data_IF_761372202009
#
_entry.id   IF_761372202009
#
_cell.length_a   1.000
_cell.length_b   1.000
_cell.length_c   1.000
_cell.angle_alpha   90.00
_cell.angle_beta   90.00
_cell.angle_gamma   90.00
#
_symmetry.space_group_name_H-M   'P 1'
#
loop_
_entity.id
_entity.type
_entity.pdbx_description
1 polymer ?
#
# COMPACT_ATOMS: atom_id res chain seq x y z
N UNK A 1 1.98 11.76 16.97
CA UNK A 1 2.58 11.58 15.80
C UNK A 1 1.64 11.67 14.76
N UNK A 2 2.35 11.98 13.79
CA UNK A 2 1.30 12.25 12.42
C UNK A 2 1.99 11.56 11.69
N UNK A 3 0.98 10.14 11.56
CA UNK A 3 1.23 9.12 10.86
C UNK A 3 1.31 10.07 8.91
N UNK A 4 -0.12 10.39 8.94
CA UNK A 4 0.18 11.12 7.63
C UNK A 4 1.30 11.81 6.81
N UNK A 5 1.29 12.51 7.39
CA UNK A 5 2.71 13.73 7.30
C UNK A 5 3.50 12.73 6.86
N UNK A 6 4.30 11.76 7.95
CA UNK A 6 4.96 10.72 7.69
C UNK A 6 4.56 10.07 6.25
N UNK A 7 3.76 9.16 6.22
CA UNK A 7 3.50 8.35 4.63
C UNK A 7 3.72 9.23 3.45
N UNK A 8 3.02 10.67 3.50
CA UNK A 8 3.53 11.14 2.25
C UNK A 8 4.69 11.33 2.42
N UNK A 9 5.78 12.04 3.06
CA UNK A 9 6.77 12.21 2.97
C UNK A 9 7.60 11.08 2.33
N UNK A 10 7.19 9.97 2.65
CA UNK A 10 7.66 8.79 2.42
C UNK A 10 7.51 8.32 1.06
N UNK A 11 6.24 8.57 0.17
CA UNK A 11 5.82 8.27 -1.15
C UNK A 11 5.80 9.01 -1.67
N UNK A 12 5.80 10.39 -2.05
CA UNK A 12 5.36 11.36 -2.63
C UNK A 12 6.39 11.56 -4.03
N UNK A 13 7.78 10.94 -3.76
CA UNK A 13 8.70 10.58 -4.51
C UNK A 13 8.43 9.38 -5.49
N UNK A 14 9.48 8.79 -5.65
CA UNK A 14 9.76 7.91 -6.53
C UNK A 14 8.67 6.63 -6.12
N UNK A 15 7.85 6.63 -4.94
CA UNK A 15 7.51 5.75 -5.12
C UNK A 15 5.82 5.69 -5.44
N UNK A 16 5.15 7.02 -6.00
CA UNK A 16 3.70 7.82 -5.96
C UNK A 16 4.58 7.74 -7.96
N UNK A 17 5.44 7.99 -8.06
CA UNK A 17 5.68 7.96 -9.92
C UNK A 17 5.68 6.63 -10.40
N UNK A 18 6.00 5.74 -9.52
CA UNK A 18 6.04 4.26 -9.70
C UNK A 18 4.62 4.02 -10.42
N UNK A 19 3.84 4.30 -8.73
CA UNK A 19 2.47 3.78 -9.04
C UNK A 19 1.38 4.51 -10.34
N UNK A 20 1.78 5.79 -10.43
CA UNK A 20 0.96 6.81 -11.56
C UNK A 20 2.03 5.88 -13.12
N UNK A 21 2.87 5.25 -12.85
CA UNK A 21 3.70 4.45 -14.64
C UNK A 21 2.19 3.60 -14.79
N UNK A 22 2.46 2.55 -13.06
CA UNK A 22 1.34 1.38 -13.45
C UNK A 22 0.49 2.04 -13.72
N UNK A 23 -0.43 2.83 -13.06
CA UNK A 23 -1.52 3.05 -13.33
C UNK A 23 -1.78 3.36 -14.95
N UNK A 24 -1.22 4.26 -15.32
CA UNK A 24 -0.85 4.62 -16.84
C UNK A 24 -1.14 3.46 -17.45
N UNK A 25 0.08 2.84 -17.63
CA UNK A 25 0.16 1.43 -18.81
C UNK A 25 -1.07 0.56 -18.49
N UNK A 26 -1.77 0.68 -17.43
CA UNK A 26 -3.01 -0.41 -17.41
C UNK A 26 -4.03 0.49 -17.32
N UNK A 27 -3.80 1.78 -18.00
CA UNK A 27 -5.11 2.46 -18.34
C UNK A 27 -6.56 2.98 -17.27
N UNK A 28 -5.92 2.27 -15.89
CA UNK A 28 -6.59 2.54 -14.70
C UNK A 28 -7.56 1.57 -13.96
N UNK A 29 -7.17 0.01 -14.85
CA UNK A 29 -7.74 -0.57 -14.70
C UNK A 29 -7.39 -1.60 -13.21
N UNK A 30 -7.94 -1.23 -11.99
CA UNK A 30 -7.64 -1.79 -11.15
C UNK A 30 -7.43 -3.25 -10.73
N UNK A 31 -8.59 -3.99 -11.57
CA UNK A 31 -8.43 -5.38 -11.55
C UNK A 31 -7.22 -5.81 -12.07
N UNK A 32 -7.04 -5.54 -13.23
CA UNK A 32 -5.71 -5.82 -13.71
C UNK A 32 -4.08 -5.48 -13.08
N UNK A 33 -4.38 -4.23 -12.41
CA UNK A 33 -3.28 -3.52 -11.41
C UNK A 33 -3.06 -4.76 -10.29
N UNK A 34 -4.11 -5.22 -9.65
CA UNK A 34 -4.02 -6.23 -8.78
C UNK A 34 -3.68 -7.28 -8.44
N UNK A 35 -4.20 -7.40 -10.25
CA UNK A 35 -3.71 -9.13 -10.18
C UNK A 35 -2.35 -9.52 -10.87
N UNK A 36 -1.56 -8.81 -11.68
CA UNK A 36 -0.90 -8.07 -12.62
C UNK A 36 0.25 -7.42 -12.16
N UNK A 37 0.55 -6.45 -12.11
CA UNK A 37 1.55 -5.57 -11.16
C UNK A 37 1.82 -5.24 -9.95
N UNK A 38 0.49 -5.76 -9.19
CA UNK A 38 1.20 -5.86 -7.73
C UNK A 38 1.19 -7.62 -7.47
N UNK A 39 1.39 -8.27 -8.17
CA UNK A 39 1.41 -9.92 -7.86
C UNK A 39 3.37 -10.08 -8.33
N UNK A 40 4.42 -9.92 -7.93
CA UNK A 40 5.51 -10.06 -8.52
C UNK A 40 6.43 -10.48 -6.62
N UNK A 41 7.71 -10.54 -7.05
CA UNK A 41 8.57 -11.53 -5.77
C UNK A 41 8.49 -10.36 -3.85
N UNK A 42 7.52 -9.11 -4.07
CA UNK A 42 7.56 -8.37 -3.25
C UNK A 42 6.17 -8.29 -2.69
N UNK A 43 5.26 -8.49 -3.79
CA UNK A 43 3.74 -8.35 -3.62
C UNK A 43 2.78 -8.88 -4.07
N UNK A 44 1.67 -9.34 -3.15
CA UNK A 44 0.19 -10.12 -3.67
C UNK A 44 -0.55 -9.08 -4.03
N UNK A 45 -1.02 -9.01 -5.41
CA UNK A 45 -2.61 -8.32 -4.62
C UNK A 45 -3.52 -9.37 -5.53
N UNK A 46 -4.70 -9.15 -5.07
CA UNK A 46 -5.87 -10.21 -5.20
C UNK A 46 -7.03 -8.78 -5.26
N UNK A 47 -8.30 -9.24 -6.09
CA UNK A 47 -9.37 -8.69 -6.53
C UNK A 47 -10.56 -9.37 -5.48
N UNK A 48 -11.08 -8.95 -4.87
CA UNK A 48 -11.92 -9.53 -3.49
C UNK A 48 -13.62 -8.86 -4.61
N UNK A 49 -14.15 -8.00 -4.96
CA UNK A 49 -14.69 -7.48 -6.03
C UNK A 49 -14.87 -6.84 -6.48
N UNK A 50 -14.70 -7.18 -8.04
CA UNK A 50 -14.10 -6.43 -9.30
C UNK A 50 -14.76 -4.96 -9.19
N UNK A 51 -13.74 -4.22 -9.82
CA UNK A 51 -14.09 -2.51 -9.71
C UNK A 51 -14.44 -2.10 -8.49
N UNK A 52 -14.46 -2.83 -6.97
CA UNK A 52 -14.88 -2.34 -6.01
C UNK A 52 -13.70 -2.85 -4.39
N UNK A 53 -13.54 -3.80 -4.66
CA UNK A 53 -12.61 -4.09 -3.47
C UNK A 53 -11.32 -5.18 -3.75
N UNK A 54 -9.90 -4.83 -3.24
CA UNK A 54 -9.28 -5.16 -3.26
C UNK A 54 -8.40 -5.70 -2.08
N UNK A 55 -7.40 -6.54 -1.81
CA UNK A 55 -6.45 -6.98 -0.78
C UNK A 55 -5.07 -6.26 -1.61
N UNK A 56 -4.39 -5.85 -0.96
CA UNK A 56 -2.69 -6.11 -1.14
C UNK A 56 -1.93 -6.36 0.35
N UNK A 57 -0.89 -7.12 -0.40
CA UNK A 57 -0.03 -8.36 1.11
C UNK A 57 1.13 -7.68 0.21
N UNK A 58 1.71 -7.15 1.76
CA UNK A 58 3.28 -7.15 1.60
C UNK A 58 4.51 -8.86 2.11
N UNK A 59 4.79 -9.36 1.44
CA UNK A 59 5.44 -10.50 1.76
C UNK A 59 6.52 -10.43 2.81
N UNK A 60 6.76 -9.05 2.36
CA UNK A 60 8.21 -8.68 4.14
C UNK A 60 7.43 -6.97 3.97
N UNK A 61 7.73 -6.54 5.38
CA UNK A 61 7.78 -4.88 5.76
C UNK A 61 8.78 -4.51 5.07
N UNK A 62 8.43 -3.43 3.98
CA UNK A 62 9.33 -2.11 3.16
C UNK A 62 9.82 -1.25 4.29
N UNK A 63 9.27 -1.12 5.43
CA UNK A 63 9.65 0.23 6.15
C UNK A 63 11.12 0.14 6.99
N UNK A 64 12.09 1.28 6.43
CA UNK A 64 13.08 1.19 6.97
C UNK A 64 13.61 1.49 8.61
N UNK A 65 12.62 2.23 9.20
CA UNK A 65 12.53 2.07 10.64
C UNK A 65 12.13 0.97 11.17
N UNK A 66 11.55 -0.04 10.39
CA UNK A 66 10.93 -0.81 11.21
C UNK A 66 12.18 -2.26 10.82
N UNK A 67 12.79 -2.38 9.57
CA UNK A 67 14.17 -3.01 9.16
C UNK A 67 15.02 -2.65 10.01
N UNK A 68 15.71 -1.27 10.52
CA UNK A 68 16.67 -1.00 11.80
C UNK A 68 16.32 -1.34 13.08
N UNK A 69 15.16 -1.70 13.23
CA UNK A 69 14.68 -1.91 15.01
C UNK A 69 14.17 -0.74 15.40
N UNK A 70 14.30 0.43 15.08
CA UNK A 70 13.83 1.94 15.41
C UNK A 70 12.08 1.99 15.33
N UNK A 71 11.58 1.07 14.80
CA UNK A 71 10.04 0.74 15.18
C UNK A 71 9.86 -0.89 15.13
N UNK A 72 8.93 -1.10 16.60
CA UNK A 72 8.66 -2.36 16.50
C UNK A 72 6.96 -2.50 17.32
N UNK A 73 6.70 -0.82 17.14
CA UNK A 73 5.30 -0.81 17.70
C UNK A 73 4.52 -1.01 16.46
N UNK A 74 3.24 -1.93 16.60
CA UNK A 74 2.90 -2.53 15.44
C UNK A 74 1.48 -1.04 14.99
N UNK A 75 1.50 0.03 15.80
CA UNK A 75 0.12 0.67 15.63
C UNK A 75 1.50 1.97 14.40
N UNK A 76 2.69 1.95 13.95
CA UNK A 76 3.59 2.16 13.15
C UNK A 76 3.01 1.84 11.55
N UNK A 77 2.33 0.76 11.41
CA UNK A 77 1.59 0.22 10.21
C UNK A 77 0.58 1.10 9.74
N UNK A 78 0.27 2.18 10.26
CA UNK A 78 -0.52 2.87 10.60
C UNK A 78 -0.47 4.11 8.98
N UNK A 79 1.33 4.39 9.21
CA UNK A 79 2.00 4.91 8.28
C UNK A 79 1.73 3.83 6.50
N UNK A 80 1.95 3.02 6.81
CA UNK A 80 1.44 2.19 5.50
C UNK A 80 0.20 2.20 5.03
N UNK A 81 -0.68 2.33 5.82
CA UNK A 81 -2.36 3.01 5.59
C UNK A 81 -2.59 3.92 4.57
N UNK A 82 -1.73 5.25 5.65
CA UNK A 82 -2.01 6.28 5.15
C UNK A 82 -1.17 6.41 3.50
N UNK A 83 -0.11 5.49 3.23
CA UNK A 83 0.79 5.80 2.43
C UNK A 83 0.10 5.82 0.95
N UNK A 84 -0.74 3.89 1.18
CA UNK A 84 -1.48 3.48 0.05
C UNK A 84 -2.65 4.65 -0.54
N UNK A 85 -3.49 5.20 1.09
CA UNK A 85 -4.80 6.12 0.91
C UNK A 85 -4.36 7.37 0.18
N UNK A 86 -2.80 7.68 0.40
CA UNK A 86 -2.43 9.10 -0.39
C UNK A 86 -2.08 9.04 -1.71
N UNK A 87 -1.56 7.64 -2.19
CA UNK A 87 -1.23 7.35 -3.47
C UNK A 87 -2.63 7.39 -4.26
N UNK A 88 -3.56 6.34 -3.50
CA UNK A 88 -4.89 6.18 -4.48
C UNK A 88 -5.49 7.55 -4.53
N UNK A 89 -5.37 8.48 -3.89
CA UNK A 89 -6.36 9.54 -3.99
C UNK A 89 -5.48 10.60 -5.27
N UNK A 90 -3.93 10.30 -5.35
CA UNK A 90 -3.32 11.18 -6.30
C UNK A 90 -3.34 9.97 -7.66
N UNK A 91 -3.91 8.51 -7.58
CA UNK A 91 -4.43 8.20 -8.88
C UNK A 91 -5.12 8.93 -9.48
N UNK A 92 -6.87 8.52 -8.39
CA UNK A 92 -7.70 8.73 -8.63
C UNK A 92 -8.81 9.66 -7.68
N UNK A 93 -8.32 11.46 -8.28
CA UNK A 93 -8.60 12.20 -7.40
C UNK A 93 -9.80 12.82 -7.08
N UNK A 94 -10.89 11.78 -7.75
CA UNK A 94 -12.81 12.19 -7.78
C UNK A 94 -13.33 11.07 -7.20
N UNK A 95 -12.16 9.96 -6.90
CA UNK A 95 -12.73 8.40 -6.07
C UNK A 95 -12.74 8.84 -4.93
N UNK A 96 -13.29 8.22 -3.82
CA UNK A 96 -13.25 8.12 -2.17
C UNK A 96 -12.63 6.64 -1.88
N UNK A 97 -11.82 6.03 -1.04
CA UNK A 97 -10.80 4.91 -0.39
C UNK A 97 -11.01 4.86 0.94
N UNK A 98 -11.26 3.87 1.20
CA UNK A 98 -11.01 3.23 2.22
C UNK A 98 -9.98 2.13 2.66
N UNK A 99 -9.00 1.79 3.44
CA UNK A 99 -7.99 1.04 3.26
C UNK A 99 -8.33 0.57 4.99
N UNK A 100 -8.04 -0.92 5.14
CA UNK A 100 -7.93 -1.09 6.56
C UNK A 100 -6.39 -2.17 6.53
N UNK A 101 -6.04 -2.22 7.64
CA UNK A 101 -5.16 -2.98 8.08
C UNK A 101 -5.74 -4.31 8.54
N UNK A 102 -5.49 -5.20 7.82
CA UNK A 102 -5.92 -6.87 8.49
C UNK A 102 -4.98 -7.52 9.20
N UNK A 103 -4.17 -7.82 8.03
CA UNK A 103 -2.96 -8.04 8.99
C UNK A 103 -1.20 -7.61 9.33
N UNK A 104 -1.00 -7.38 9.70
CA UNK A 104 0.50 -7.04 10.01
C UNK A 104 2.39 -7.92 10.39
N UNK A 105 3.14 -7.91 10.16
CA UNK A 105 4.52 -8.55 10.19
C UNK A 105 4.73 -7.88 11.59
N UNK A 106 3.95 -6.74 11.93
CA UNK A 106 4.40 -5.97 13.77
C UNK A 106 3.83 -6.94 14.80
N UNK A 107 2.29 -7.21 14.14
CA UNK A 107 1.50 -8.42 14.59
C UNK A 107 1.78 -9.88 14.99
N UNK A 108 2.93 -10.22 14.19
CA UNK A 108 3.15 -11.86 14.33
C UNK A 108 2.47 -12.21 12.84
N UNK A 109 2.23 -11.55 12.32
CA UNK A 109 1.70 -12.17 10.54
C UNK A 109 3.19 -12.62 9.93
N UNK A 110 2.82 -13.32 8.85
CA UNK A 110 3.95 -13.50 7.91
C UNK A 110 3.86 -12.81 6.89
N UNK A 111 2.75 -11.64 6.82
CA UNK A 111 2.91 -10.97 5.78
C UNK A 111 2.32 -9.79 6.59
N UNK A 112 2.22 -8.39 5.58
CA UNK A 112 1.34 -7.08 5.58
C UNK A 112 0.02 -7.75 4.83
N UNK A 113 -1.19 -7.39 5.18
CA UNK A 113 -2.49 -6.82 4.58
C UNK A 113 -3.10 -6.04 4.68
N UNK A 114 -3.36 -4.89 4.03
CA UNK A 114 -4.60 -3.94 4.07
C UNK A 114 -5.49 -3.83 2.56
#
# INVERSE_FOLDING_TARGET
>A
MDYKEEAIECVKGNVLQMHKQIYTEYNGDFDRIYTKAYNNASYRGKVIEPGKEYELSYLECSCPKVKSGLRTNPEQCECSRQSILFILSQLEPESQFDVRIENTILRGSGRCTF
#
